data_IF_374311714366
#
_entry.id   IF_374311714366
#
_cell.length_a   1.000
_cell.length_b   1.000
_cell.length_c   1.000
_cell.angle_alpha   90.00
_cell.angle_beta   90.00
_cell.angle_gamma   90.00
#
_symmetry.space_group_name_H-M   'P 1'
#
loop_
_entity.id
_entity.type
_entity.pdbx_description
1 polymer ?
#
# COMPACT_ATOMS: atom_id res chain seq x y z
N UNK A 1 8.64 16.35 -6.99
CA UNK A 1 8.22 15.17 -6.77
C UNK A 1 8.79 14.29 -7.54
N UNK A 2 9.28 13.39 -6.06
CA UNK A 2 10.01 12.27 -6.76
C UNK A 2 10.03 10.85 -6.57
N UNK A 3 10.52 9.89 -7.16
CA UNK A 3 9.78 8.36 -6.68
C UNK A 3 11.12 7.56 -6.18
N UNK A 4 10.95 6.93 -5.00
CA UNK A 4 11.97 6.65 -4.16
C UNK A 4 11.47 5.31 -3.70
N UNK A 5 12.74 4.16 -3.79
CA UNK A 5 12.42 2.96 -3.13
C UNK A 5 12.41 3.19 -1.64
N UNK A 6 11.67 2.49 -0.96
CA UNK A 6 11.40 2.88 0.65
C UNK A 6 11.07 0.88 0.79
N UNK A 7 11.86 0.91 1.66
CA UNK A 7 11.64 -0.18 2.73
C UNK A 7 10.23 -0.30 3.53
N UNK A 8 9.52 -1.38 2.62
CA UNK A 8 7.84 -1.09 3.19
C UNK A 8 7.47 -1.43 5.14
N UNK A 9 8.75 -1.89 5.53
CA UNK A 9 8.68 -2.42 7.04
C UNK A 9 8.63 -0.29 7.85
N UNK A 10 9.47 0.76 6.58
CA UNK A 10 9.31 1.55 7.27
C UNK A 10 7.46 2.62 7.18
N UNK A 11 6.85 2.08 6.18
CA UNK A 11 5.36 2.50 6.07
C UNK A 11 4.91 2.47 7.09
N UNK A 12 4.10 3.49 7.64
CA UNK A 12 3.13 4.00 8.35
C UNK A 12 1.57 4.14 7.87
N UNK A 13 0.46 3.25 8.33
CA UNK A 13 -0.63 3.41 8.09
C UNK A 13 -1.30 5.09 8.30
N UNK A 14 -1.73 5.97 7.76
CA UNK A 14 -2.29 6.57 8.95
C UNK A 14 -3.64 6.31 9.24
N UNK A 15 -3.55 6.64 10.97
CA UNK A 15 -4.45 6.41 11.48
C UNK A 15 -6.00 7.25 11.84
N UNK A 16 -5.85 8.28 11.13
CA UNK A 16 -6.78 9.13 10.73
C UNK A 16 -7.81 8.89 9.84
N UNK A 17 -7.34 8.33 8.62
CA UNK A 17 -7.66 7.71 7.39
C UNK A 17 -9.33 7.15 7.83
N UNK A 18 -10.31 7.89 7.10
CA UNK A 18 -11.76 7.15 7.62
C UNK A 18 -11.93 6.15 6.47
N UNK A 19 -10.86 6.22 5.89
CA UNK A 19 -11.32 4.60 5.13
C UNK A 19 -11.64 3.38 5.67
N UNK A 20 -12.54 2.46 5.06
CA UNK A 20 -12.67 1.09 5.54
C UNK A 20 -11.82 0.49 5.59
N UNK A 21 -11.62 -0.63 6.67
CA UNK A 21 -10.30 -1.37 6.85
C UNK A 21 -10.75 -2.59 5.79
N UNK A 22 -9.87 -2.28 5.26
CA UNK A 22 -9.84 -3.72 3.78
C UNK A 22 -9.59 -4.74 4.74
N UNK A 23 -10.05 -5.59 4.20
CA UNK A 23 -9.41 -7.59 4.87
C UNK A 23 -9.73 -8.41 3.18
N UNK A 24 -8.82 -9.56 3.77
CA UNK A 24 -8.37 -10.54 2.84
C UNK A 24 -9.84 -10.59 1.92
N UNK A 25 -10.77 -10.91 2.85
CA UNK A 25 -12.28 -11.38 2.05
C UNK A 25 -12.81 -10.51 1.32
N UNK A 26 -12.35 -9.41 1.13
CA UNK A 26 -13.39 -8.56 0.10
C UNK A 26 -12.88 -8.54 -1.56
N UNK A 27 -13.73 -8.49 -2.03
CA UNK A 27 -13.43 -8.26 -3.65
C UNK A 27 -12.46 -6.74 -4.05
N UNK A 28 -12.35 -5.90 -3.41
CA UNK A 28 -11.14 -4.87 -3.92
C UNK A 28 -10.10 -5.22 -3.42
N UNK A 29 -9.72 -6.08 -1.99
CA UNK A 29 -8.27 -6.38 -2.13
C UNK A 29 -7.89 -7.80 -2.99
N UNK A 30 -9.32 -8.70 -4.03
CA UNK A 30 -8.41 -9.92 -4.51
C UNK A 30 -7.95 -8.98 -5.74
N UNK A 31 -8.68 -7.91 -6.02
CA UNK A 31 -8.60 -7.36 -7.18
C UNK A 31 -7.57 -6.56 -7.26
N UNK A 32 -7.22 -5.74 -5.84
CA UNK A 32 -5.65 -4.94 -5.91
C UNK A 32 -4.39 -6.15 -5.50
N UNK A 33 -4.87 -7.23 -4.96
CA UNK A 33 -3.66 -8.44 -5.11
C UNK A 33 -3.17 -9.03 -6.33
N UNK A 34 -4.69 -9.95 -7.26
CA UNK A 34 -4.40 -9.62 -8.74
C UNK A 34 -3.46 -8.93 -9.33
N UNK A 35 -4.09 -7.72 -9.32
CA UNK A 35 -2.93 -6.88 -10.12
C UNK A 35 -2.26 -6.32 -9.86
N UNK A 36 -1.45 -6.43 -8.31
CA UNK A 36 0.01 -6.68 -7.91
C UNK A 36 1.10 -7.37 -8.58
N UNK A 37 0.02 -8.81 -8.20
CA UNK A 37 1.07 -10.28 -8.86
C UNK A 37 1.15 -10.29 -9.92
N UNK A 38 -0.07 -10.08 -11.07
CA UNK A 38 -0.15 -9.95 -12.25
C UNK A 38 1.30 -8.94 -13.16
N UNK A 39 0.66 -7.33 -13.02
CA UNK A 39 1.66 -6.45 -13.07
C UNK A 39 2.42 -5.85 -12.26
N UNK A 40 2.75 -6.10 -10.96
CA UNK A 40 3.65 -5.83 -10.39
C UNK A 40 2.94 -4.09 -10.15
N UNK A 41 3.85 -3.56 -8.81
CA UNK A 41 3.41 -2.06 -8.33
C UNK A 41 3.80 -1.03 -9.91
N UNK A 42 2.16 -0.94 -10.30
CA UNK A 42 2.84 0.10 -11.74
C UNK A 42 2.36 1.51 -10.84
N UNK A 43 1.94 2.21 -9.62
CA UNK A 43 1.47 3.32 -9.20
C UNK A 43 2.43 3.17 -7.81
N UNK A 44 3.51 4.60 -7.33
CA UNK A 44 3.84 4.51 -5.88
C UNK A 44 2.60 5.34 -4.93
N UNK A 45 3.01 4.45 -4.03
CA UNK A 45 2.31 5.21 -2.56
C UNK A 45 2.71 6.61 -2.69
N UNK A 46 1.81 7.27 -2.08
CA UNK A 46 2.22 8.83 -1.66
C UNK A 46 2.43 9.01 -0.12
N UNK A 47 3.48 9.33 -0.04
CA UNK A 47 3.65 9.60 2.04
C UNK A 47 4.06 10.75 2.31
N UNK A 48 4.05 11.38 3.34
CA UNK A 48 4.61 12.05 4.14
C UNK A 48 6.51 12.08 4.35
N UNK A 49 6.68 13.00 4.51
CA UNK A 49 8.16 12.93 5.03
C UNK A 49 8.90 12.31 6.54
N UNK A 50 7.23 11.76 7.32
CA UNK A 50 7.66 11.64 8.65
C UNK A 50 7.29 9.34 8.01
N UNK A 51 6.86 8.86 7.28
CA UNK A 51 6.83 7.67 5.97
C UNK A 51 5.31 7.41 6.23
N UNK A 52 4.28 8.46 6.53
CA UNK A 52 2.62 8.28 7.07
C UNK A 52 2.34 8.49 5.62
N UNK A 53 1.58 6.83 5.13
CA UNK A 53 1.19 6.92 3.85
C UNK A 53 0.03 7.64 3.80
N UNK A 54 -0.50 9.07 2.79
CA UNK A 54 -1.18 9.78 2.47
C UNK A 54 -2.00 9.45 1.42
N UNK A 55 -1.59 8.37 0.62
CA UNK A 55 -2.46 7.90 -0.23
C UNK A 55 -1.93 6.23 -0.93
N UNK A 56 -3.12 5.63 -1.03
CA UNK A 56 -2.69 3.77 -0.95
C UNK A 56 -2.62 3.13 0.09
N UNK A 57 -3.33 3.46 1.17
CA UNK A 57 -3.03 2.41 2.51
C UNK A 57 -3.77 1.32 2.28
N UNK A 58 -4.39 0.75 1.04
CA UNK A 58 -4.93 -0.26 0.88
C UNK A 58 -3.84 -1.10 0.20
N UNK A 59 -3.54 -0.70 -0.85
CA UNK A 59 -2.48 -1.13 -1.49
C UNK A 59 -1.31 -1.60 -0.54
N UNK A 60 -1.01 -0.66 0.35
CA UNK A 60 0.05 -0.96 1.37
C UNK A 60 -0.52 -2.04 2.42
N UNK A 61 -1.53 -2.44 2.60
CA UNK A 61 -1.86 -4.13 3.11
C UNK A 61 -1.83 -5.13 2.16
N UNK A 62 -2.17 -4.87 0.72
CA UNK A 62 -1.30 -5.90 -0.09
C UNK A 62 -0.27 -5.97 -0.01
N UNK A 63 0.65 -5.66 -0.37
CA UNK A 63 1.97 -5.13 -0.31
C UNK A 63 2.82 -5.93 0.82
N UNK A 64 1.76 -5.45 2.29
CA UNK A 64 2.30 -6.07 3.16
C UNK A 64 2.28 -7.56 2.96
N UNK A 65 0.66 -8.05 2.72
CA UNK A 65 0.56 -9.14 2.85
C UNK A 65 1.72 -10.06 1.99
N UNK A 66 2.03 -9.58 0.83
CA UNK A 66 2.70 -10.30 -0.01
C UNK A 66 4.19 -9.99 0.33
N UNK A 67 4.55 -9.65 1.41
CA UNK A 67 6.02 -9.11 1.77
C UNK A 67 7.09 -8.89 1.20
N UNK A 68 6.61 -7.72 -0.09
CA UNK A 68 7.25 -6.71 -0.71
C UNK A 68 8.62 -6.52 0.34
N UNK A 69 9.69 -5.88 -0.32
CA UNK A 69 10.78 -5.39 0.75
C UNK A 69 10.78 -3.75 0.65
N UNK A 70 10.58 -3.39 -0.70
CA UNK A 70 10.37 -2.06 -1.06
C UNK A 70 9.81 -1.73 -2.15
#
# INVERSE_FOLDING_TARGET
MEIVEIPIGKLKPNKEHLRIGLKKGDNIFKCLLASVVTFGLQLPLLINKSYEVISGDQLLKVLKFLNYKE
#
